data_IF_601573905051
#
_entry.id   IF_601573905051
#
_cell.length_a   1.000
_cell.length_b   1.000
_cell.length_c   1.000
_cell.angle_alpha   90.00
_cell.angle_beta   90.00
_cell.angle_gamma   90.00
#
_symmetry.space_group_name_H-M   'P 1'
#
loop_
_entity.id
_entity.type
_entity.pdbx_description
1 polymer ?
#
# COMPACT_ATOMS: atom_id res chain seq x y z
N UNK A 1 -3.03 11.28 -5.80
CA UNK A 1 -3.65 10.30 -6.34
C UNK A 1 -5.49 9.45 -6.07
N UNK A 2 -5.93 9.53 -6.64
CA UNK A 2 -7.24 8.82 -6.56
C UNK A 2 -6.93 7.35 -7.08
N UNK A 3 -7.59 6.65 -6.07
CA UNK A 3 -7.92 4.59 -7.15
C UNK A 3 -8.74 4.10 -6.57
N UNK A 4 -9.04 3.50 -7.45
CA UNK A 4 -10.22 2.48 -6.79
C UNK A 4 -10.23 1.32 -7.61
N UNK A 5 -11.11 0.20 -6.56
CA UNK A 5 -10.66 -1.09 -7.50
C UNK A 5 -11.85 -1.55 -8.12
N UNK A 6 -11.57 -2.17 -9.26
CA UNK A 6 -12.74 -2.45 -10.42
C UNK A 6 -13.18 -3.57 -10.33
N UNK A 7 -14.60 -4.13 -10.56
CA UNK A 7 -15.27 -5.84 -10.57
C UNK A 7 -14.43 -6.31 -10.57
N UNK A 8 -13.14 -6.68 -10.77
CA UNK A 8 -12.06 -7.60 -10.58
C UNK A 8 -11.50 -7.17 -9.37
N UNK A 9 -11.33 -8.15 -8.61
CA UNK A 9 -10.78 -8.19 -7.30
C UNK A 9 -9.15 -7.80 -7.11
N UNK A 10 -8.66 -8.56 -8.54
CA UNK A 10 -7.36 -8.12 -9.00
C UNK A 10 -6.78 -6.41 -9.72
N UNK A 11 -7.41 -5.77 -10.30
CA UNK A 11 -8.05 -4.71 -10.90
C UNK A 11 -8.03 -3.60 -10.18
N UNK A 12 -7.16 -2.79 -10.31
CA UNK A 12 -6.97 -1.16 -9.75
C UNK A 12 -7.15 -0.31 -10.68
N UNK A 13 -7.93 0.87 -10.87
CA UNK A 13 -7.34 2.01 -11.80
C UNK A 13 -7.04 2.65 -10.96
N UNK A 14 -5.84 3.65 -11.59
CA UNK A 14 -5.24 4.93 -10.78
C UNK A 14 -5.59 6.34 -11.75
N UNK A 15 -5.52 7.21 -10.61
CA UNK A 15 -5.74 8.19 -11.60
C UNK A 15 -4.94 9.33 -10.93
N UNK A 16 -4.09 10.24 -11.68
CA UNK A 16 -3.00 11.29 -11.06
C UNK A 16 -3.16 12.59 -11.30
N UNK A 17 -3.28 13.54 -10.71
CA UNK A 17 -2.89 14.95 -10.99
C UNK A 17 -2.25 15.45 -10.04
N UNK A 18 -0.99 16.08 -10.79
CA UNK A 18 -0.28 17.04 -9.88
C UNK A 18 0.05 18.25 -10.34
N UNK A 19 -0.48 18.91 -9.32
CA UNK A 19 -0.62 20.85 -9.78
C UNK A 19 0.11 21.02 -9.17
N UNK A 20 1.50 21.87 -9.81
CA UNK A 20 2.44 22.84 -9.08
C UNK A 20 2.32 24.16 -9.24
N UNK A 21 2.61 25.45 -8.34
CA UNK A 21 2.96 26.42 -9.12
C UNK A 21 4.31 27.07 -8.34
N UNK A 22 4.96 27.28 -9.08
CA UNK A 22 6.09 27.37 -9.31
C UNK A 22 6.83 28.85 -9.43
N UNK A 23 7.76 29.96 -8.37
CA UNK A 23 8.77 30.83 -8.77
C UNK A 23 10.20 30.15 -8.90
N UNK A 24 10.42 30.71 -10.10
CA UNK A 24 11.94 30.48 -10.84
C UNK A 24 12.25 31.97 -10.35
N UNK A 25 13.58 32.03 -10.04
CA UNK A 25 14.28 33.01 -9.97
C UNK A 25 15.81 32.58 -10.69
N UNK A 26 16.13 33.41 -11.48
CA UNK A 26 17.29 33.48 -12.36
C UNK A 26 18.43 34.20 -11.80
N UNK A 27 19.85 34.32 -11.27
CA UNK A 27 20.83 35.34 -11.25
C UNK A 27 21.15 36.09 -12.40
N UNK A 28 20.71 36.66 -13.18
CA UNK A 28 21.82 36.98 -14.36
C UNK A 28 22.41 38.65 -14.18
N UNK A 29 23.64 38.77 -14.99
CA UNK A 29 24.45 39.90 -14.45
C UNK A 29 23.51 41.25 -14.74
N UNK A 30 22.55 41.38 -14.97
CA UNK A 30 21.49 42.41 -15.39
C UNK A 30 20.35 42.88 -14.42
N UNK A 31 20.42 41.62 -13.02
CA UNK A 31 19.19 41.76 -12.08
C UNK A 31 18.93 40.35 -12.64
N UNK A 32 17.76 39.92 -11.04
CA UNK A 32 17.07 39.11 -10.48
C UNK A 32 15.75 39.09 -11.62
N UNK A 33 15.89 37.82 -12.96
CA UNK A 33 14.13 37.69 -13.13
C UNK A 33 13.55 36.59 -12.70
N UNK A 34 12.46 36.93 -12.29
CA UNK A 34 11.54 36.31 -11.90
C UNK A 34 10.29 35.41 -12.89
N UNK A 35 10.54 34.29 -12.66
CA UNK A 35 9.37 33.95 -13.60
C UNK A 35 8.29 32.42 -12.52
N UNK A 36 6.98 32.97 -12.95
CA UNK A 36 6.03 32.16 -12.38
C UNK A 36 5.49 31.32 -13.45
N UNK A 37 5.32 30.10 -12.74
CA UNK A 37 4.75 28.82 -13.36
C UNK A 37 3.70 28.41 -12.66
N UNK A 38 2.07 28.35 -13.39
CA UNK A 38 1.17 27.29 -13.06
C UNK A 38 0.64 26.17 -13.62
N UNK A 39 0.23 25.10 -13.34
CA UNK A 39 -0.22 24.71 -14.12
C UNK A 39 -0.43 23.06 -13.32
N UNK A 40 -0.71 21.98 -14.41
CA UNK A 40 -0.50 20.70 -14.30
C UNK A 40 0.94 20.17 -14.78
N UNK A 41 1.42 19.49 -13.77
CA UNK A 41 2.48 18.72 -13.95
C UNK A 41 2.52 17.56 -14.71
N UNK A 42 2.04 17.06 -14.29
CA UNK A 42 1.38 15.28 -14.31
C UNK A 42 -0.28 15.38 -14.34
N UNK A 43 -0.78 14.26 -15.02
CA UNK A 43 -1.72 13.99 -15.47
C UNK A 43 -1.58 12.50 -15.87
N UNK A 44 -1.73 11.10 -15.02
CA UNK A 44 -1.80 10.12 -15.88
C UNK A 44 -3.44 9.30 -15.35
N UNK A 45 -3.10 8.19 -16.11
CA UNK A 45 -4.91 7.40 -16.09
C UNK A 45 -4.37 6.09 -16.14
N UNK A 46 -3.86 4.96 -15.63
CA UNK A 46 -3.64 3.59 -15.90
C UNK A 46 -4.72 2.32 -14.96
N UNK A 47 -3.88 1.65 -15.16
CA UNK A 47 -4.49 0.19 -14.60
C UNK A 47 -2.96 -0.49 -13.56
N UNK A 48 -3.22 -0.95 -12.67
CA UNK A 48 -2.91 -1.94 -12.27
C UNK A 48 -3.43 -3.17 -12.14
N UNK A 49 -2.94 -4.63 -12.33
CA UNK A 49 -3.22 -5.47 -11.91
C UNK A 49 -2.20 -6.92 -11.24
N UNK A 50 -2.75 -7.05 -10.49
CA UNK A 50 -2.57 -7.61 -9.27
C UNK A 50 -1.67 -9.05 -9.92
N UNK A 51 -0.93 -9.95 -10.30
CA UNK A 51 -0.63 -10.82 -11.24
C UNK A 51 -0.70 -12.09 -9.56
N UNK A 52 0.27 -12.01 -9.09
CA UNK A 52 0.74 -13.11 -7.99
C UNK A 52 0.79 -12.32 -6.56
N UNK A 53 0.23 -12.89 -5.88
CA UNK A 53 0.27 -12.67 -4.03
C UNK A 53 -0.01 -13.43 -3.21
N UNK A 54 1.58 -13.82 -2.96
CA UNK A 54 1.51 -14.98 -1.51
C UNK A 54 1.42 -14.63 -0.42
N UNK A 55 0.90 -13.56 -0.07
CA UNK A 55 0.38 -13.66 0.97
C UNK A 55 -1.28 -13.27 1.06
N UNK A 56 -1.71 -13.93 -0.04
CA UNK A 56 -3.33 -14.37 -0.20
C UNK A 56 -3.66 -15.48 0.43
N UNK A 57 -2.35 -16.50 0.01
CA UNK A 57 -2.55 -17.84 0.52
C UNK A 57 -2.40 -18.37 1.87
N UNK A 58 -3.47 -17.96 2.97
CA UNK A 58 -2.66 -18.59 4.06
C UNK A 58 -2.67 -19.87 4.47
N UNK A 59 -2.14 -20.62 3.44
CA UNK A 59 -1.84 -21.96 3.98
C UNK A 59 -0.36 -22.10 3.65
N UNK A 60 0.31 -20.98 3.10
CA UNK A 60 1.49 -20.82 2.97
C UNK A 60 2.13 -20.23 4.06
N UNK A 61 1.75 -19.62 4.56
CA UNK A 61 1.93 -18.60 6.40
C UNK A 61 1.59 -19.60 7.70
N UNK A 62 1.38 -20.89 7.43
CA UNK A 62 1.19 -21.91 8.48
C UNK A 62 2.03 -22.02 9.63
N UNK A 63 2.40 -21.45 10.79
CA UNK A 63 2.63 -21.35 11.51
C UNK A 63 2.62 -23.24 11.94
N UNK A 64 4.01 -23.90 11.96
CA UNK A 64 4.55 -25.11 12.18
C UNK A 64 4.70 -25.37 13.89
N UNK A 65 3.36 -25.68 14.11
CA UNK A 65 3.01 -26.23 15.32
C UNK A 65 3.87 -27.28 16.22
N UNK A 66 4.30 -27.94 15.36
CA UNK A 66 5.21 -28.76 15.91
C UNK A 66 6.58 -29.14 16.05
N UNK A 67 7.32 -27.61 15.60
CA UNK A 67 8.42 -27.21 15.60
C UNK A 67 8.64 -25.56 15.90
N UNK A 68 9.28 -25.27 16.96
CA UNK A 68 9.65 -23.89 16.58
C UNK A 68 10.77 -23.41 15.71
N UNK A 69 11.74 -23.72 15.89
CA UNK A 69 12.49 -23.46 15.00
C UNK A 69 12.65 -23.40 13.34
N UNK A 70 11.89 -24.05 12.78
CA UNK A 70 11.16 -24.14 11.53
C UNK A 70 10.40 -22.62 11.25
N UNK A 71 10.08 -21.87 12.42
CA UNK A 71 9.02 -21.06 12.55
C UNK A 71 9.96 -19.44 12.59
N UNK A 72 11.16 -20.04 13.03
CA UNK A 72 12.33 -19.13 13.27
C UNK A 72 13.41 -19.12 11.85
N UNK A 73 13.68 -17.60 11.40
CA UNK A 73 14.18 -17.22 10.79
C UNK A 73 13.17 -16.88 9.15
N UNK A 74 14.70 -16.77 8.05
CA UNK A 74 13.46 -16.04 6.91
C UNK A 74 13.43 -17.84 6.11
N UNK A 75 12.08 -17.63 5.62
CA UNK A 75 11.92 -19.19 4.89
C UNK A 75 12.06 -18.31 3.19
N UNK A 76 11.98 -19.46 2.42
CA UNK A 76 11.98 -19.30 0.99
C UNK A 76 10.93 -18.72 0.60
N UNK A 77 9.67 -18.76 1.30
CA UNK A 77 8.68 -18.24 0.60
C UNK A 77 8.43 -16.92 1.33
N UNK A 78 9.20 -16.81 2.18
CA UNK A 78 9.26 -14.76 2.64
C UNK A 78 9.62 -14.22 1.49
N UNK A 79 10.92 -14.63 0.98
CA UNK A 79 11.46 -14.19 -0.39
C UNK A 79 10.34 -14.23 -1.43
N UNK A 80 9.95 -14.76 -1.58
CA UNK A 80 8.60 -14.56 -3.03
C UNK A 80 8.02 -13.28 -2.58
N UNK A 81 8.10 -12.80 -4.05
CA UNK A 81 7.26 -11.36 -3.74
C UNK A 81 6.00 -11.54 -4.78
N UNK A 82 5.37 -10.68 -3.62
CA UNK A 82 3.74 -10.02 -4.51
C UNK A 82 4.20 -9.44 -6.13
N UNK A 83 3.42 -9.57 -7.13
CA UNK A 83 3.91 -9.40 -8.49
C UNK A 83 2.78 -8.76 -8.78
N UNK A 84 3.01 -7.33 -9.16
CA UNK A 84 1.94 -6.42 -9.98
C UNK A 84 2.41 -5.81 -11.32
N UNK A 85 1.82 -5.65 -12.30
CA UNK A 85 1.84 -4.60 -13.64
C UNK A 85 0.95 -3.70 -13.54
N UNK A 86 1.49 -2.78 -14.00
CA UNK A 86 1.12 -1.29 -13.92
C UNK A 86 1.22 -1.09 -15.49
N UNK A 87 0.09 -0.51 -16.15
CA UNK A 87 -0.14 -0.02 -17.52
C UNK A 87 -1.04 1.54 -17.24
N UNK A 88 -0.41 2.58 -17.85
CA UNK A 88 -1.18 3.86 -18.03
C UNK A 88 -0.75 4.75 -19.17
N UNK A 89 -1.21 5.90 -19.19
CA UNK A 89 -0.88 7.05 -20.01
C UNK A 89 -0.94 8.06 -19.14
N UNK A 90 0.23 8.79 -19.26
CA UNK A 90 0.10 10.50 -19.33
C UNK A 90 0.19 11.16 -20.11
N UNK A 91 -0.94 12.15 -19.97
CA UNK A 91 -1.27 13.22 -20.73
C UNK A 91 -0.93 14.56 -20.50
N UNK A 92 -0.76 15.24 -21.22
CA UNK A 92 0.24 16.46 -20.97
C UNK A 92 -0.80 17.40 -22.20
N UNK A 93 -1.76 17.56 -22.14
CA UNK A 93 -3.02 18.44 -22.82
C UNK A 93 -2.54 19.69 -22.47
N UNK A 94 -1.63 20.99 -23.12
CA UNK A 94 -1.54 22.20 -23.12
C UNK A 94 -0.63 22.48 -21.64
N UNK A 95 0.00 21.24 -21.62
CA UNK A 95 0.89 21.64 -20.26
C UNK A 95 2.33 22.63 -20.44
N UNK A 96 2.34 23.39 -19.40
CA UNK A 96 3.39 24.02 -18.97
C UNK A 96 4.32 23.33 -19.20
N UNK A 97 4.45 22.21 -17.99
CA UNK A 97 5.32 21.47 -17.80
C UNK A 97 5.37 20.41 -18.70
N UNK A 98 6.16 20.34 -19.52
CA UNK A 98 6.78 18.84 -20.53
C UNK A 98 7.23 17.81 -19.59
N UNK A 99 6.42 16.84 -19.39
CA UNK A 99 6.59 15.47 -18.77
C UNK A 99 7.67 16.28 -17.62
N UNK A 100 7.00 16.66 -16.34
CA UNK A 100 7.66 16.90 -15.79
C UNK A 100 8.06 16.42 -14.34
N UNK A 101 9.13 15.96 -14.39
CA UNK A 101 10.23 14.85 -13.58
C UNK A 101 10.57 16.06 -12.49
N UNK A 102 10.59 15.37 -11.44
CA UNK A 102 11.48 15.89 -10.21
C UNK A 102 12.65 16.50 -10.70
N UNK A 103 13.35 15.74 -11.34
CA UNK A 103 14.67 15.92 -11.76
C UNK A 103 15.19 16.32 -13.05
N UNK A 104 13.87 16.89 -14.13
CA UNK A 104 14.04 17.46 -14.92
C UNK A 104 14.95 18.73 -14.70
N UNK A 105 15.74 19.42 -15.48
CA UNK A 105 16.81 20.29 -15.33
C UNK A 105 15.68 21.45 -14.98
N UNK A 106 16.04 22.29 -13.98
CA UNK A 106 14.96 23.84 -14.16
C UNK A 106 14.32 24.23 -15.32
N UNK A 107 15.71 24.13 -16.14
CA UNK A 107 15.16 24.15 -17.81
C UNK A 107 14.40 23.42 -18.42
N UNK A 108 13.34 23.01 -18.06
CA UNK A 108 12.38 22.68 -19.00
C UNK A 108 11.44 23.60 -20.18
N UNK A 109 12.62 24.26 -20.51
CA UNK A 109 12.38 24.86 -21.87
C UNK A 109 12.25 23.48 -23.01
N UNK A 110 11.33 23.99 -23.78
CA UNK A 110 11.14 22.99 -24.76
C UNK A 110 12.30 22.84 -25.52
N UNK A 111 12.99 22.03 -26.17
CA UNK A 111 14.28 21.94 -26.62
C UNK A 111 13.70 22.10 -28.14
N UNK A 112 13.80 22.96 -28.36
CA UNK A 112 13.90 23.50 -30.19
C UNK A 112 13.85 22.03 -31.00
N UNK A 113 13.08 21.45 -31.71
CA UNK A 113 13.19 20.61 -32.75
C UNK A 113 12.73 19.34 -31.57
N UNK A 114 11.96 19.13 -30.38
CA UNK A 114 12.17 17.60 -30.01
C UNK A 114 10.30 17.60 -30.04
N UNK A 115 9.22 16.61 -30.82
CA UNK A 115 8.11 16.58 -30.97
C UNK A 115 7.47 16.23 -29.50
N UNK A 116 6.91 16.78 -29.18
CA UNK A 116 6.37 16.83 -27.31
C UNK A 116 5.03 16.29 -28.29
N UNK A 117 4.28 14.37 -27.53
CA UNK A 117 3.48 14.10 -28.05
C UNK A 117 2.29 14.56 -26.72
N UNK A 118 1.30 14.68 -27.17
CA UNK A 118 0.16 15.02 -25.84
C UNK A 118 -0.03 13.63 -25.17
N UNK A 119 0.21 12.54 -25.82
CA UNK A 119 -0.33 11.13 -24.77
C UNK A 119 1.32 10.31 -24.93
N UNK A 120 1.37 10.04 -23.98
CA UNK A 120 2.45 9.01 -23.38
C UNK A 120 2.51 7.65 -22.97
N UNK A 121 2.55 6.92 -22.95
CA UNK A 121 2.22 5.33 -22.33
C UNK A 121 3.60 5.20 -21.12
N UNK A 122 2.96 4.77 -20.12
CA UNK A 122 3.70 4.14 -18.82
C UNK A 122 3.35 2.55 -18.73
N UNK A 123 5.02 1.98 -18.30
CA UNK A 123 4.69 0.29 -17.77
C UNK A 123 5.45 0.27 -16.93
N UNK A 124 4.66 -0.39 -16.34
CA UNK A 124 5.78 -0.52 -14.42
C UNK A 124 5.40 -1.77 -14.01
N UNK A 125 6.66 -2.66 -13.87
CA UNK A 125 6.61 -3.98 -12.96
C UNK A 125 6.96 -3.29 -11.71
N UNK A 126 5.60 -3.81 -10.80
CA UNK A 126 5.69 -3.60 -9.23
C UNK A 126 5.94 -4.69 -8.37
N UNK A 127 6.64 -4.97 -7.69
CA UNK A 127 7.47 -5.94 -6.87
C UNK A 127 6.58 -5.75 -5.70
N UNK A 128 6.50 -6.89 -4.45
CA UNK A 128 6.59 -6.22 -2.89
C UNK A 128 7.18 -7.72 -2.02
N UNK A 129 7.62 -7.35 -1.43
CA UNK A 129 8.56 -8.33 -0.75
C UNK A 129 8.18 -8.01 1.06
N UNK A 130 8.01 -8.72 1.83
CA UNK A 130 7.49 -9.09 3.61
C UNK A 130 8.96 -9.41 4.02
N UNK A 131 9.75 -8.83 4.53
CA UNK A 131 11.09 -9.35 5.34
C UNK A 131 10.82 -9.17 7.21
N UNK A 132 11.42 -10.34 7.38
CA UNK A 132 11.40 -10.11 9.67
C UNK A 132 10.04 -9.97 9.91
N UNK A 133 8.82 -10.45 9.26
CA UNK A 133 7.91 -10.01 9.68
C UNK A 133 6.99 -8.75 9.74
N UNK A 134 7.79 -7.89 9.51
CA UNK A 134 7.17 -6.50 9.26
C UNK A 134 7.76 -5.43 8.39
N UNK A 135 9.01 -5.75 8.00
CA UNK A 135 9.76 -4.77 6.60
C UNK A 135 9.41 -5.35 5.57
N UNK A 136 8.77 -4.14 4.80
CA UNK A 136 8.04 -4.19 3.24
C UNK A 136 8.78 -3.11 2.42
N UNK A 137 9.44 -4.23 1.82
CA UNK A 137 10.39 -3.55 0.45
C UNK A 137 9.18 -3.39 -1.04
N UNK A 138 9.22 -2.84 -1.45
CA UNK A 138 8.60 -2.58 -2.67
C UNK A 138 9.59 -2.00 -3.46
N UNK A 139 9.31 -2.66 -4.68
CA UNK A 139 10.13 -1.85 -6.09
C UNK A 139 9.46 -1.65 -7.19
N UNK A 140 9.61 -1.11 -7.57
CA UNK A 140 8.83 -0.61 -9.03
C UNK A 140 9.89 -0.48 -10.31
N UNK A 141 9.67 -1.04 -11.55
CA UNK A 141 11.14 -0.90 -12.70
C UNK A 141 10.02 -1.09 -13.37
N UNK A 142 10.45 0.03 -14.48
CA UNK A 142 9.64 0.58 -15.87
C UNK A 142 9.81 1.27 -16.83
N UNK A 143 9.33 1.45 -17.70
CA UNK A 143 9.68 2.74 -18.62
C UNK A 143 8.26 3.35 -18.16
N UNK A 144 8.38 4.59 -18.85
CA UNK A 144 7.87 6.32 -18.86
C UNK A 144 7.62 6.88 -19.91
N UNK A 145 6.81 7.56 -20.46
CA UNK A 145 6.96 8.89 -21.45
C UNK A 145 6.95 7.59 -23.10
N UNK A 146 6.52 6.55 -22.80
CA UNK A 146 6.70 5.83 -24.06
C UNK A 146 6.06 6.75 -24.84
N UNK A 147 6.84 5.86 -26.56
CA UNK A 147 6.54 6.86 -27.55
C UNK A 147 6.44 7.80 -27.74
N UNK A 148 7.47 8.98 -26.58
CA UNK A 148 8.26 10.40 -26.90
C UNK A 148 9.45 10.59 -26.90
N UNK A 149 10.16 11.77 -27.17
CA UNK A 149 11.47 11.90 -27.20
C UNK A 149 12.23 11.80 -25.68
N UNK A 150 10.84 12.06 -24.46
CA UNK A 150 11.03 11.82 -23.43
C UNK A 150 11.17 10.63 -22.73
N UNK A 151 11.71 9.46 -23.52
CA UNK A 151 11.35 8.16 -23.43
C UNK A 151 12.76 7.79 -21.25
N UNK A 152 12.23 7.29 -20.84
CA UNK A 152 13.08 6.86 -19.74
C UNK A 152 12.53 5.96 -18.92
N UNK A 153 14.08 5.11 -18.20
CA UNK A 153 13.69 3.94 -17.92
C UNK A 153 13.91 4.27 -16.52
N UNK A 154 12.90 3.86 -15.63
CA UNK A 154 12.43 4.31 -14.49
C UNK A 154 12.17 3.39 -12.98
N UNK A 155 13.41 3.14 -11.85
CA UNK A 155 13.57 2.77 -11.20
C UNK A 155 12.90 2.86 -10.27
N UNK A 156 12.28 2.70 -8.84
CA UNK A 156 11.81 2.75 -7.47
C UNK A 156 12.07 2.13 -6.71
N UNK A 157 12.59 1.96 -5.48
CA UNK A 157 12.67 0.77 -4.13
C UNK A 157 12.63 1.77 -2.76
N UNK A 158 11.82 1.37 -2.15
CA UNK A 158 11.24 1.81 -0.82
C UNK A 158 10.81 0.56 -0.04
N UNK A 159 11.72 0.70 1.27
CA UNK A 159 11.68 0.09 2.35
C UNK A 159 10.85 0.72 3.27
N UNK A 160 9.78 0.03 4.03
CA UNK A 160 9.21 0.29 5.03
C UNK A 160 9.40 -0.01 6.07
N UNK A 161 10.00 0.56 7.17
CA UNK A 161 10.26 0.09 8.57
C UNK A 161 8.89 0.58 9.46
N UNK A 162 8.61 -0.52 10.15
CA UNK A 162 7.34 -0.44 11.16
C UNK A 162 7.67 0.06 12.65
N UNK A 163 7.40 0.89 13.17
CA UNK A 163 8.17 1.80 14.35
C UNK A 163 7.19 1.10 15.80
N UNK A 164 6.23 1.67 15.20
CA UNK A 164 4.97 1.47 16.25
C UNK A 164 3.61 1.21 15.57
N UNK A 165 2.54 0.46 15.97
CA UNK A 165 1.50 0.43 15.46
C UNK A 165 0.77 1.32 14.76
N UNK A 166 1.16 2.60 14.83
CA UNK A 166 0.68 3.70 14.30
C UNK A 166 1.32 4.00 13.15
N UNK A 167 2.87 4.40 13.63
CA UNK A 167 4.23 5.09 13.03
C UNK A 167 4.69 4.04 12.46
N UNK A 168 5.15 4.52 11.17
CA UNK A 168 6.26 3.83 9.87
C UNK A 168 7.37 4.32 9.42
N UNK A 169 8.53 4.14 9.70
CA UNK A 169 9.46 4.89 8.48
C UNK A 169 9.55 4.49 7.50
N UNK A 170 10.39 4.86 6.13
CA UNK A 170 10.82 4.46 4.96
C UNK A 170 11.58 5.43 4.57
N UNK A 171 12.25 4.41 3.86
CA UNK A 171 13.67 5.16 2.98
C UNK A 171 13.86 4.82 1.58
N UNK A 172 13.24 5.74 0.46
CA UNK A 172 12.91 5.29 -0.79
C UNK A 172 14.52 6.32 -1.71
N UNK A 173 14.68 5.34 -2.47
CA UNK A 173 15.51 5.60 -3.71
C UNK A 173 14.77 5.72 -4.87
N UNK A 174 14.89 6.47 -5.66
CA UNK A 174 14.63 6.49 -6.99
C UNK A 174 15.97 7.11 -8.12
N UNK A 175 15.59 6.32 -9.01
CA UNK A 175 16.71 6.17 -10.51
C UNK A 175 15.84 6.73 -11.94
N UNK A 176 16.05 7.10 -12.35
CA UNK A 176 15.40 7.76 -13.80
C UNK A 176 16.62 8.15 -15.01
N UNK A 177 16.87 7.46 -15.83
CA UNK A 177 17.71 7.67 -16.90
C UNK A 177 16.38 7.54 -18.44
N UNK A 178 16.97 8.56 -19.43
CA UNK A 178 16.59 8.87 -20.02
C UNK A 178 18.14 9.49 -20.96
N UNK A 179 17.67 9.63 -22.39
CA UNK A 179 18.55 9.98 -23.06
C UNK A 179 19.51 11.22 -23.25
N UNK A 180 18.22 12.10 -22.10
CA UNK A 180 18.55 13.79 -22.23
C UNK A 180 19.37 13.73 -20.54
N UNK A 181 18.93 12.92 -19.70
CA UNK A 181 19.10 13.15 -18.37
C UNK A 181 19.36 11.76 -17.45
N UNK A 182 20.26 11.59 -16.78
CA UNK A 182 20.32 10.15 -15.46
C UNK A 182 20.40 10.80 -14.01
N UNK A 183 19.15 10.96 -13.38
CA UNK A 183 19.07 11.22 -11.89
C UNK A 183 18.65 10.01 -11.02
N UNK A 184 19.15 10.31 -10.23
CA UNK A 184 19.04 9.83 -8.32
C UNK A 184 19.03 10.36 -7.56
N UNK A 185 17.79 9.86 -6.58
CA UNK A 185 17.03 10.50 -5.74
C UNK A 185 17.34 9.52 -4.49
N UNK A 186 17.59 10.24 -3.02
CA UNK A 186 17.13 9.64 -2.10
C UNK A 186 15.79 10.10 -1.44
N UNK A 187 14.99 9.42 -0.30
CA UNK A 187 13.81 10.30 0.07
C UNK A 187 13.65 9.23 1.64
N UNK A 188 13.96 10.16 2.54
CA UNK A 188 13.44 9.42 3.58
C UNK A 188 11.97 9.89 4.47
N UNK A 189 11.68 9.13 4.89
CA UNK A 189 9.88 9.84 5.44
C UNK A 189 9.34 8.99 6.85
N UNK A 190 8.50 9.56 7.32
CA UNK A 190 7.09 8.95 8.42
C UNK A 190 6.02 9.27 8.12
N UNK A 191 5.40 7.98 7.95
CA UNK A 191 3.65 7.59 8.14
C UNK A 191 3.22 7.61 9.34
N UNK A 192 2.09 8.24 9.60
CA UNK A 192 1.36 7.77 10.66
C UNK A 192 0.13 8.10 10.29
N UNK A 193 -0.50 6.75 11.03
CA UNK A 193 -2.20 6.60 11.03
C UNK A 193 -2.75 7.38 12.31
N UNK A 194 -3.93 8.36 11.89
CA UNK A 194 -4.67 8.75 12.44
C UNK A 194 -5.81 8.09 12.84
N UNK A 195 -6.44 7.36 12.15
CA UNK A 195 -7.37 6.40 12.59
C UNK A 195 -6.73 5.26 10.87
N UNK A 196 -7.72 4.11 10.86
CA UNK A 196 -7.46 3.32 9.67
C UNK A 196 -7.35 3.60 8.35
N UNK A 197 -8.36 4.92 8.14
CA UNK A 197 -8.66 5.85 6.91
C UNK A 197 -8.32 6.83 6.88
N UNK A 198 -7.13 7.54 7.84
CA UNK A 198 -6.64 9.01 7.59
C UNK A 198 -5.26 8.62 7.38
N UNK A 199 -4.45 8.65 7.00
CA UNK A 199 -2.63 8.88 6.99
C UNK A 199 -2.07 10.23 6.77
N UNK A 200 -1.06 10.52 7.58
CA UNK A 200 -0.45 11.79 7.04
C UNK A 200 1.14 10.89 7.39
N UNK A 201 1.65 11.75 5.90
CA UNK A 201 2.84 10.99 5.64
C UNK A 201 3.92 12.91 5.59
N UNK A 202 5.30 13.07 5.95
CA UNK A 202 6.28 13.72 5.73
C UNK A 202 7.12 12.89 5.21
N UNK A 203 8.16 13.55 4.38
CA UNK A 203 9.42 13.66 3.47
C UNK A 203 10.08 14.63 3.43
N UNK A 204 11.47 13.97 3.25
CA UNK A 204 12.77 14.86 2.90
C UNK A 204 13.62 13.97 1.81
N UNK A 205 13.72 14.63 0.28
CA UNK A 205 14.20 14.28 -0.78
C UNK A 205 15.46 15.19 -1.15
N UNK A 206 16.56 14.22 -1.31
CA UNK A 206 17.55 14.70 -2.19
C UNK A 206 18.11 14.09 -3.04
N UNK A 207 18.45 14.79 -4.56
CA UNK A 207 19.42 14.31 -5.06
C UNK A 207 20.79 13.97 -4.98
N UNK A 208 21.58 12.68 -5.22
CA UNK A 208 22.76 12.60 -5.17
C UNK A 208 23.92 13.16 -6.23
N UNK A 209 23.19 14.17 -7.02
CA UNK A 209 23.57 14.96 -8.66
C UNK A 209 23.73 16.25 -7.97
N UNK A 210 25.12 16.30 -8.49
CA UNK A 210 25.55 17.93 -8.06
C UNK A 210 24.87 19.29 -9.27
N UNK A 211 24.55 18.86 -9.86
CA UNK A 211 24.21 20.10 -11.04
C UNK A 211 22.41 19.64 -11.68
N UNK A 212 21.73 19.91 -11.53
CA UNK A 212 21.21 20.59 -10.13
C UNK A 212 21.31 19.65 -8.88
N UNK A 213 21.93 19.74 -7.65
CA UNK A 213 21.44 19.57 -6.04
C UNK A 213 20.08 20.28 -6.50
N UNK A 214 19.14 19.15 -6.34
CA UNK A 214 17.39 19.58 -5.74
C UNK A 214 17.78 19.25 -4.18
N UNK A 215 17.14 19.52 -3.22
CA UNK A 215 15.96 19.15 -1.62
C UNK A 215 15.09 19.50 -1.82
N UNK A 216 14.27 18.60 -1.65
CA UNK A 216 12.21 18.67 -1.21
C UNK A 216 12.23 18.10 0.09
N UNK A 217 11.02 18.79 0.41
CA UNK A 217 10.61 18.39 1.75
C UNK A 217 8.95 18.70 1.76
N UNK A 218 8.41 18.00 2.04
CA UNK A 218 6.89 17.93 1.58
C UNK A 218 5.75 16.87 2.98
N UNK A 219 4.82 16.89 2.69
CA UNK A 219 3.58 16.72 3.86
C UNK A 219 2.28 16.00 2.50
N UNK A 220 2.45 14.90 3.27
CA UNK A 220 1.17 14.29 2.08
C UNK A 220 -0.38 13.92 3.57
N UNK A 221 -1.74 14.13 2.96
CA UNK A 221 -2.69 13.25 3.93
C UNK A 221 -3.13 12.24 2.89
N UNK A 222 -3.78 11.40 3.47
CA UNK A 222 -4.33 10.46 2.74
C UNK A 222 -5.47 10.14 3.37
N UNK A 223 -6.54 10.00 2.83
CA UNK A 223 -7.74 9.40 2.98
C UNK A 223 -8.15 8.34 2.67
N UNK A 224 -8.79 7.08 2.85
CA UNK A 224 -9.28 5.75 2.66
C UNK A 224 -11.10 5.68 2.52
N UNK A 225 -11.47 5.80 1.74
CA UNK A 225 -13.31 5.79 1.56
C UNK A 225 -13.57 4.05 1.57
N UNK A 226 -13.61 3.31 2.86
CA UNK A 226 -13.91 1.99 2.38
C UNK A 226 -15.68 1.74 2.81
N UNK A 227 -15.91 1.97 1.24
CA UNK A 227 -17.47 1.15 1.22
C UNK A 227 -17.55 -0.22 1.47
N UNK A 228 -17.01 -1.24 1.38
CA UNK A 228 -16.96 -2.70 1.66
C UNK A 228 -16.20 -2.74 3.02
N UNK A 229 -17.01 -3.04 4.04
CA UNK A 229 -16.46 -3.94 5.32
C UNK A 229 -15.78 -5.08 4.79
N UNK A 230 -14.42 -4.87 4.14
CA UNK A 230 -13.71 -5.57 4.05
C UNK A 230 -12.99 -5.82 5.06
N UNK A 231 -13.51 -6.48 5.64
CA UNK A 231 -12.12 -6.93 6.97
C UNK A 231 -11.11 -7.41 6.83
N UNK A 232 -10.54 -7.30 5.54
CA UNK A 232 -8.91 -8.41 5.08
C UNK A 232 -9.97 -9.82 5.34
N UNK A 233 -10.48 -10.12 5.98
CA UNK A 233 -10.79 -11.57 6.73
C UNK A 233 -11.44 -12.17 4.92
N UNK A 234 -10.81 -13.16 4.69
CA UNK A 234 -11.49 -13.96 4.00
C UNK A 234 -12.81 -14.67 4.44
N UNK A 235 -13.81 -14.55 3.17
CA UNK A 235 -14.91 -14.67 3.54
C UNK A 235 -15.08 -16.27 4.42
N UNK A 236 -14.38 -17.40 3.89
CA UNK A 236 -14.20 -18.30 4.80
C UNK A 236 -13.61 -18.29 6.14
N UNK A 237 -12.75 -17.53 6.54
CA UNK A 237 -12.69 -17.08 7.90
C UNK A 237 -13.61 -16.51 8.61
N UNK A 238 -14.71 -15.16 8.01
CA UNK A 238 -15.37 -14.96 8.20
C UNK A 238 -16.29 -15.96 8.17
N UNK A 239 -16.93 -17.04 7.82
CA UNK A 239 -17.88 -18.13 8.25
C UNK A 239 -17.28 -18.87 9.18
N UNK A 240 -16.14 -19.22 9.26
CA UNK A 240 -15.44 -19.92 10.46
C UNK A 240 -15.50 -19.76 11.38
N UNK A 241 -15.11 -18.25 11.85
CA UNK A 241 -15.72 -17.32 13.00
C UNK A 241 -17.17 -17.09 13.45
N UNK A 242 -17.97 -17.20 12.60
CA UNK A 242 -19.60 -17.10 12.94
C UNK A 242 -20.19 -18.45 13.08
N UNK A 243 -19.41 -19.76 12.77
CA UNK A 243 -19.69 -20.93 13.04
C UNK A 243 -18.97 -21.16 14.42
N UNK A 244 -18.07 -20.75 14.73
CA UNK A 244 -17.45 -21.04 16.56
C UNK A 244 -18.51 -20.13 17.30
N UNK A 245 -19.05 -18.96 17.25
CA UNK A 245 -19.48 -18.07 17.85
C UNK A 245 -20.42 -18.94 17.93
N UNK A 246 -21.54 -19.11 17.05
CA UNK A 246 -22.63 -20.17 17.03
C UNK A 246 -22.20 -21.67 17.85
N UNK A 247 -21.30 -22.00 17.75
CA UNK A 247 -21.34 -23.35 18.72
C UNK A 247 -20.68 -23.34 19.62
N UNK A 248 -20.02 -22.22 20.05
CA UNK A 248 -19.83 -21.48 21.54
C UNK A 248 -21.14 -21.26 22.54
N UNK A 249 -21.93 -20.93 21.37
CA UNK A 249 -23.42 -20.68 22.07
C UNK A 249 -24.39 -21.78 22.09
N UNK A 250 -24.55 -22.55 21.39
CA UNK A 250 -25.01 -23.40 21.39
C UNK A 250 -24.17 -24.61 22.28
N UNK A 251 -23.35 -24.80 23.11
CA UNK A 251 -22.70 -25.26 23.87
C UNK A 251 -22.77 -24.69 25.69
N UNK A 252 -23.18 -23.23 25.44
CA UNK A 252 -23.37 -22.66 26.52
C UNK A 252 -24.53 -23.23 27.29
N UNK A 253 -25.86 -23.01 25.95
CA UNK A 253 -27.19 -23.51 26.15
C UNK A 253 -27.16 -24.82 26.68
N UNK A 254 -26.18 -26.04 26.07
CA UNK A 254 -26.51 -26.77 26.22
C UNK A 254 -25.99 -27.37 27.62
N UNK A 255 -24.94 -26.68 28.50
CA UNK A 255 -24.85 -26.90 29.62
C UNK A 255 -25.02 -26.29 30.23
N UNK A 256 -26.51 -25.35 29.88
CA UNK A 256 -27.35 -25.18 30.90
C UNK A 256 -28.23 -25.33 30.92
N UNK A 257 -28.74 -26.65 30.01
CA UNK A 257 -29.85 -27.79 29.72
C UNK A 257 -29.21 -28.89 30.82
N UNK A 258 -27.89 -29.16 30.48
CA UNK A 258 -27.81 -30.49 31.35
C UNK A 258 -27.78 -30.28 32.72
N UNK A 259 -27.34 -29.23 33.29
CA UNK A 259 -27.11 -28.39 34.34
C UNK A 259 -28.94 -28.40 35.13
N UNK A 260 -29.59 -28.00 34.19
CA UNK A 260 -30.99 -28.16 34.88
C UNK A 260 -31.77 -29.58 35.05
N UNK A 261 -31.38 -30.42 34.06
CA UNK A 261 -31.93 -31.78 34.22
C UNK A 261 -31.02 -32.56 34.85
N UNK A 262 -29.58 -32.12 35.50
CA UNK A 262 -28.99 -32.76 36.73
C UNK A 262 -29.84 -32.04 38.16
N UNK A 263 -30.01 -31.37 37.91
CA UNK A 263 -31.13 -30.59 39.19
C UNK A 263 -32.27 -30.78 39.68
N UNK A 264 -32.75 -31.14 38.81
CA UNK A 264 -34.21 -32.18 38.37
C UNK A 264 -34.19 -33.48 38.97
N UNK A 265 -33.24 -34.28 38.16
CA UNK A 265 -32.78 -35.25 38.65
C UNK A 265 -32.26 -35.37 40.58
N UNK A 266 -31.74 -34.80 40.93
CA UNK A 266 -31.38 -34.69 42.34
C UNK A 266 -32.43 -34.41 43.06
N UNK A 267 -33.66 -33.28 42.59
CA UNK A 267 -34.70 -33.28 43.25
C UNK A 267 -35.88 -34.65 44.00
N UNK A 268 -35.71 -35.41 42.56
CA UNK A 268 -36.60 -36.56 42.29
C UNK A 268 -36.25 -37.66 43.51
N UNK A 269 -35.09 -37.72 43.27
CA UNK A 269 -34.39 -38.91 43.75
C UNK A 269 -34.30 -38.25 45.72
N UNK A 270 -34.18 -36.75 46.24
CA UNK A 270 -34.30 -36.53 46.87
C UNK A 270 -35.67 -36.75 47.66
N UNK A 271 -36.94 -36.78 46.83
CA UNK A 271 -38.50 -37.10 47.02
C UNK A 271 -38.42 -38.22 47.31
N UNK A 272 -38.28 -39.51 46.69
CA UNK A 272 -38.26 -40.76 46.28
C UNK A 272 -37.52 -40.78 47.70
N UNK A 273 -36.65 -40.09 48.05
CA UNK A 273 -35.69 -41.11 49.26
C UNK A 273 -36.73 -40.09 50.89
N UNK A 274 -37.60 -39.25 50.58
CA UNK A 274 -38.50 -39.13 51.46
C UNK A 274 -39.26 -39.81 51.57
N UNK A 275 -40.51 -40.08 50.56
CA UNK A 275 -41.24 -40.96 50.79
C UNK A 275 -40.68 -42.57 51.07
N UNK A 276 -39.32 -43.24 50.60
CA UNK A 276 -38.98 -44.54 51.32
C UNK A 276 -38.57 -43.89 53.06
N UNK A 277 -38.38 -42.54 52.98
CA UNK A 277 -38.46 -42.57 55.02
C UNK A 277 -39.46 -42.92 55.81
N UNK A 278 -40.79 -42.23 55.10
CA UNK A 278 -41.99 -42.06 55.77
C UNK A 278 -43.07 -43.36 55.81
N UNK A 279 -42.76 -44.22 54.84
CA UNK A 279 -43.58 -45.47 54.58
C UNK A 279 -42.35 -46.88 55.47
N UNK A 280 -41.66 -46.60 56.34
CA UNK A 280 -40.39 -47.19 56.94
C UNK A 280 -41.22 -46.78 58.58
N UNK A 281 -41.64 -45.55 59.09
CA UNK A 281 -42.29 -45.14 60.39
C UNK A 281 -43.81 -46.20 60.40
#
# INVERSE_FOLDING_TARGET
DLRTGLILQNLELIYRVDYHNDQLTFNNVSGPLRYNRKGTKRNTVGFKLLLFDPFRNTDWYKVNTKSYKANKGIRFIDLLPALSVYFGSELSFGNIYPYGEPFSPIFNLKTPGLKQNEISGELMLITQNHFLNNFVLVTNWGRRYLGSAYEQNYMSSSLMIPIKKRLMSFVEQVSAKSQLSSDISLTVGAVYLINENIQVDTFLSQTLKDTPAMFSAGIGVSYRIDRYNDSGIPYEIKQLRRQRKKNRYDRKINAEKIKEFKDHDREKRKAERKQKRQQKK
#
